data_IF_105663064895
#
_entry.id   IF_105663064895
#
_cell.length_a   1.000
_cell.length_b   1.000
_cell.length_c   1.000
_cell.angle_alpha   90.00
_cell.angle_beta   90.00
_cell.angle_gamma   90.00
#
_symmetry.space_group_name_H-M   'P 1'
#
loop_
_entity.id
_entity.type
_entity.pdbx_description
1 polymer ?
#
# COMPACT_ATOMS: atom_id res chain seq x y z
N UNK A 1 -4.40 -6.17 -20.06
CA UNK A 1 -4.16 -4.81 -20.14
C UNK A 1 -3.86 -4.58 -18.45
N UNK A 2 -3.19 -3.51 -17.85
CA UNK A 2 -3.56 -2.96 -16.58
C UNK A 2 -4.06 -1.46 -16.54
N UNK A 3 -5.48 -1.36 -15.92
CA UNK A 3 -5.88 -0.21 -15.47
C UNK A 3 -5.38 0.37 -14.42
N UNK A 4 -5.44 2.11 -14.53
CA UNK A 4 -5.91 2.78 -13.44
C UNK A 4 -7.15 3.57 -12.75
N UNK A 5 -8.36 2.56 -13.35
CA UNK A 5 -9.38 3.25 -13.06
C UNK A 5 -9.80 2.16 -11.98
N UNK A 6 -10.28 3.11 -10.54
CA UNK A 6 -10.89 2.57 -9.32
C UNK A 6 -12.05 1.59 -9.91
N UNK A 7 -12.74 0.57 -9.11
CA UNK A 7 -13.73 -0.15 -9.52
C UNK A 7 -14.22 -0.96 -8.03
N UNK A 8 -15.37 -1.32 -7.84
CA UNK A 8 -16.39 -2.29 -7.15
C UNK A 8 -16.82 -3.26 -7.97
N UNK A 9 -16.25 -4.26 -7.21
CA UNK A 9 -16.92 -5.81 -8.15
C UNK A 9 -17.33 -6.26 -6.60
N UNK A 10 -18.54 -6.58 -7.02
CA UNK A 10 -19.72 -7.40 -5.99
C UNK A 10 -19.97 -8.61 -6.13
N UNK A 11 -19.78 -9.31 -4.88
CA UNK A 11 -19.88 -10.79 -5.13
C UNK A 11 -20.34 -11.27 -3.72
N UNK A 12 -20.02 -10.92 -2.36
CA UNK A 12 -20.67 -10.98 -1.10
C UNK A 12 -21.17 -9.62 -1.02
N UNK A 13 -21.94 -9.90 0.13
CA UNK A 13 -23.21 -9.05 0.57
C UNK A 13 -22.39 -8.99 2.08
N UNK A 14 -21.84 -9.73 2.90
CA UNK A 14 -21.33 -9.68 3.92
C UNK A 14 -19.98 -9.05 4.08
N UNK A 15 -18.93 -9.07 3.69
CA UNK A 15 -17.96 -8.49 3.34
C UNK A 15 -17.16 -8.04 2.32
N UNK A 16 -16.74 -7.06 2.92
CA UNK A 16 -16.25 -6.29 1.52
C UNK A 16 -14.07 -5.86 1.74
N UNK A 17 -13.14 -5.93 0.49
CA UNK A 17 -12.25 -5.53 0.90
C UNK A 17 -11.91 -4.29 0.34
N UNK A 18 -11.14 -3.36 1.03
CA UNK A 18 -10.90 -2.10 0.34
C UNK A 18 -9.30 -2.37 0.53
N UNK A 19 -8.70 -2.10 -1.05
CA UNK A 19 -7.48 -1.56 -1.33
C UNK A 19 -7.28 -0.33 -1.51
N UNK A 20 -5.71 -0.37 -1.12
CA UNK A 20 -5.31 0.83 -1.05
C UNK A 20 -3.77 1.09 -1.65
N UNK A 21 -3.56 1.65 -2.28
CA UNK A 21 -2.35 1.83 -3.52
C UNK A 21 -1.21 2.47 -2.50
N UNK A 22 0.00 2.42 -3.20
CA UNK A 22 0.95 3.26 -2.94
C UNK A 22 1.04 4.58 -3.48
N UNK A 23 2.31 5.26 -3.12
CA UNK A 23 2.57 6.85 -3.39
C UNK A 23 2.95 6.78 -4.61
N UNK A 24 2.06 7.78 -5.64
CA UNK A 24 2.72 8.02 -6.97
C UNK A 24 2.10 6.76 -7.72
N UNK A 25 1.58 5.80 -7.38
CA UNK A 25 1.13 4.65 -7.92
C UNK A 25 -0.58 4.82 -8.09
N UNK A 26 -1.39 3.45 -8.09
CA UNK A 26 -2.62 3.51 -8.55
C UNK A 26 -3.52 2.40 -8.72
N UNK A 27 -4.68 2.40 -8.62
CA UNK A 27 -5.91 1.25 -8.99
C UNK A 27 -4.41 -0.38 -9.64
N UNK A 28 -4.14 0.54 -10.36
CA UNK A 28 -3.23 -0.76 -11.43
C UNK A 28 -2.42 -1.77 -10.29
N UNK A 29 -1.67 -1.38 -9.61
CA UNK A 29 -0.68 -1.93 -8.86
C UNK A 29 -1.31 -3.11 -7.71
N UNK A 30 -2.54 -2.76 -7.57
CA UNK A 30 -3.29 -4.22 -6.82
C UNK A 30 -4.46 -4.63 -7.91
N UNK A 31 -4.76 -4.02 -9.19
CA UNK A 31 -5.97 -4.61 -9.95
C UNK A 31 -5.90 -6.32 -9.87
N UNK A 32 -4.86 -6.48 -10.53
CA UNK A 32 -4.88 -8.19 -10.31
C UNK A 32 -5.30 -8.87 -9.11
N UNK A 33 -4.42 -8.60 -8.03
CA UNK A 33 -4.64 -8.94 -6.72
C UNK A 33 -6.52 -8.77 -6.54
N UNK A 34 -7.09 -7.57 -6.95
CA UNK A 34 -8.40 -7.44 -6.50
C UNK A 34 -9.28 -8.19 -7.77
N UNK A 35 -9.21 -8.73 -8.79
CA UNK A 35 -9.42 -9.72 -9.68
C UNK A 35 -9.53 -10.87 -9.40
N UNK A 36 -8.50 -11.32 -8.55
CA UNK A 36 -8.35 -12.35 -7.95
C UNK A 36 -9.08 -12.86 -6.67
N UNK A 37 -9.07 -11.91 -6.19
CA UNK A 37 -9.93 -11.84 -4.77
C UNK A 37 -11.56 -11.97 -5.07
N UNK A 38 -11.88 -11.19 -5.95
CA UNK A 38 -13.05 -11.46 -6.84
C UNK A 38 -13.32 -12.50 -7.06
N UNK A 39 -12.90 -12.99 -8.17
CA UNK A 39 -13.18 -14.82 -8.40
C UNK A 39 -12.98 -15.87 -7.60
N UNK A 40 -12.15 -15.15 -6.20
CA UNK A 40 -12.75 -16.41 -4.53
C UNK A 40 -13.68 -15.85 -3.97
N UNK A 41 -14.86 -15.34 -4.75
CA UNK A 41 -15.89 -14.74 -4.03
C UNK A 41 -16.16 -13.46 -3.09
N UNK A 42 -15.09 -12.71 -2.62
CA UNK A 42 -15.05 -11.71 -2.19
C UNK A 42 -15.47 -10.66 -2.79
N UNK A 43 -16.01 -9.31 -2.17
CA UNK A 43 -16.25 -8.22 -2.57
C UNK A 43 -15.10 -7.14 -2.37
N UNK A 44 -14.53 -6.74 -3.62
CA UNK A 44 -13.35 -5.51 -3.72
C UNK A 44 -13.31 -4.20 -4.40
N UNK A 45 -13.57 -3.02 -3.29
CA UNK A 45 -13.24 -1.88 -3.39
C UNK A 45 -12.03 -1.38 -3.96
N UNK A 46 -11.19 -0.51 -5.29
CA UNK A 46 -10.37 -0.03 -5.21
C UNK A 46 -10.43 1.43 -5.32
N UNK A 47 -9.85 2.38 -4.97
CA UNK A 47 -10.00 3.94 -5.09
C UNK A 47 -8.49 4.34 -5.87
N UNK A 48 -8.87 5.15 -6.24
CA UNK A 48 -7.52 6.30 -6.47
C UNK A 48 -7.52 7.82 -5.50
N UNK A 49 -6.43 7.76 -4.55
CA UNK A 49 -6.21 8.98 -3.77
C UNK A 49 -6.70 10.33 -4.07
N UNK A 50 -7.17 11.13 -3.35
CA UNK A 50 -7.06 12.76 -4.31
C UNK A 50 -5.60 13.26 -4.23
N UNK A 51 -5.35 13.48 -5.76
CA UNK A 51 -4.21 13.94 -6.34
C UNK A 51 -3.51 12.43 -7.21
N UNK A 52 -4.30 11.79 -7.34
CA UNK A 52 -4.14 10.27 -7.60
C UNK A 52 -5.21 10.15 -8.47
N UNK A 53 -5.82 10.75 -8.71
CA UNK A 53 -7.11 10.22 -9.49
C UNK A 53 -7.13 10.80 -10.93
N UNK A 54 -6.35 11.52 -11.59
CA UNK A 54 -6.15 11.61 -12.84
C UNK A 54 -4.48 11.90 -13.63
N UNK A 55 -4.92 11.28 -14.79
CA UNK A 55 -3.19 11.26 -15.47
C UNK A 55 -2.57 12.90 -15.91
N UNK A 56 -1.47 13.25 -14.83
CA UNK A 56 -0.55 13.77 -15.38
C UNK A 56 1.04 13.68 -15.69
N UNK A 57 1.76 14.15 -16.40
CA UNK A 57 3.34 14.57 -16.79
C UNK A 57 4.01 14.04 -15.04
N UNK A 58 3.48 15.03 -14.60
CA UNK A 58 4.35 15.27 -12.87
C UNK A 58 3.05 15.10 -11.96
N UNK A 59 3.24 14.31 -10.88
CA UNK A 59 2.53 14.36 -9.85
C UNK A 59 2.54 15.59 -8.81
N UNK A 60 1.12 15.43 -8.81
CA UNK A 60 1.03 16.60 -8.19
C UNK A 60 1.33 16.43 -6.52
N UNK A 61 1.06 17.67 -6.11
CA UNK A 61 0.70 17.78 -4.50
C UNK A 61 -0.08 17.73 -4.03
N UNK A 62 0.01 16.58 -2.86
CA UNK A 62 -1.40 16.47 -2.49
C UNK A 62 -0.94 15.92 -1.16
N UNK A 63 -1.68 15.60 0.08
CA UNK A 63 -0.92 15.40 1.56
C UNK A 63 -1.94 14.21 2.19
N UNK A 64 -1.05 13.53 2.85
CA UNK A 64 -1.91 12.27 3.35
C UNK A 64 -3.20 12.36 4.73
N UNK A 65 -3.47 13.45 4.92
CA UNK A 65 -4.65 14.06 5.90
C UNK A 65 -5.69 14.07 3.89
N UNK A 66 -5.51 14.32 2.68
CA UNK A 66 -6.32 14.35 1.90
C UNK A 66 -6.53 13.11 1.46
N UNK A 67 -5.24 12.22 1.74
CA UNK A 67 -5.53 10.76 1.00
C UNK A 67 -6.14 10.02 2.46
N UNK A 68 -6.26 10.16 3.09
CA UNK A 68 -6.53 9.69 4.31
C UNK A 68 -8.41 9.75 4.28
N UNK A 69 -8.98 11.02 4.15
CA UNK A 69 -10.25 11.42 4.51
C UNK A 69 -11.00 10.82 3.32
N UNK A 70 -10.13 10.54 2.36
CA UNK A 70 -10.81 9.87 1.34
C UNK A 70 -11.15 8.45 1.55
N UNK A 71 -9.87 7.28 1.75
CA UNK A 71 -9.98 6.39 2.86
C UNK A 71 -11.01 6.44 3.33
N UNK A 72 -10.87 6.88 4.75
CA UNK A 72 -12.17 7.30 5.72
C UNK A 72 -13.58 7.17 5.31
N UNK A 73 -14.08 8.08 3.88
CA UNK A 73 -15.08 8.43 3.23
C UNK A 73 -15.40 6.99 2.67
N UNK A 74 -14.87 6.69 1.81
CA UNK A 74 -15.06 5.14 1.35
C UNK A 74 -15.51 3.83 2.07
N UNK A 75 -14.91 4.01 3.31
CA UNK A 75 -14.53 3.15 4.73
C UNK A 75 -16.01 3.13 4.88
N UNK A 76 -16.41 4.16 5.03
CA UNK A 76 -17.94 4.32 6.28
C UNK A 76 -18.85 4.32 4.62
N UNK A 77 -18.83 4.15 4.03
CA UNK A 77 -19.85 3.95 2.70
C UNK A 77 -19.72 2.19 3.05
N UNK A 78 -18.76 1.53 2.77
CA UNK A 78 -18.67 0.27 2.94
C UNK A 78 -19.23 -0.42 3.83
N UNK A 79 -18.82 0.56 4.80
CA UNK A 79 -19.75 -0.23 6.55
C UNK A 79 -20.88 0.16 6.56
N UNK A 80 -21.73 0.46 5.79
CA UNK A 80 -23.13 1.07 5.29
C UNK A 80 -23.83 0.01 4.91
N UNK A 81 -22.93 -1.13 4.12
CA UNK A 81 -23.59 -1.67 2.81
C UNK A 81 -23.09 -3.14 3.16
N UNK A 82 -21.86 -3.54 3.65
CA UNK A 82 -21.34 -4.47 4.02
C UNK A 82 -21.28 -4.59 5.79
N UNK A 83 -21.31 -6.15 5.95
CA UNK A 83 -21.43 -6.33 7.99
C UNK A 83 -20.22 -6.44 8.44
N UNK A 84 -18.89 -6.14 7.47
CA UNK A 84 -17.36 -6.36 7.75
C UNK A 84 -16.98 -5.72 6.74
N UNK A 85 -15.62 -4.94 7.28
CA UNK A 85 -14.46 -4.56 5.82
C UNK A 85 -13.17 -4.84 6.27
N UNK A 86 -12.51 -5.49 5.34
CA UNK A 86 -10.88 -6.61 5.28
C UNK A 86 -10.28 -4.86 4.63
N UNK A 87 -9.25 -4.54 5.21
CA UNK A 87 -7.93 -3.44 4.31
C UNK A 87 -6.85 -4.20 4.06
N UNK A 88 -6.55 -4.02 2.69
CA UNK A 88 -5.33 -4.25 1.94
C UNK A 88 -4.33 -3.27 1.90
N UNK A 89 -3.14 -2.82 2.24
CA UNK A 89 -2.60 -1.63 1.41
C UNK A 89 -1.37 -2.24 1.43
N UNK A 90 -0.49 -1.58 0.20
CA UNK A 90 0.10 -1.49 -0.37
C UNK A 90 1.21 -0.33 -0.46
N UNK A 91 2.66 -0.30 0.28
CA UNK A 91 3.93 0.46 0.37
C UNK A 91 2.79 2.13 1.15
N UNK A 92 2.67 2.68 0.79
CA UNK A 92 2.09 3.97 1.42
C UNK A 92 0.71 3.70 1.76
N UNK A 93 -0.26 2.74 1.02
CA UNK A 93 -1.59 2.43 1.61
C UNK A 93 -1.78 1.64 2.85
N UNK A 94 -0.32 0.68 3.51
CA UNK A 94 0.18 0.34 4.48
C UNK A 94 0.17 1.10 5.66
N UNK A 95 0.35 2.63 5.84
CA UNK A 95 0.21 3.10 6.94
C UNK A 95 -0.84 4.42 7.17
N UNK A 96 -1.88 4.07 6.16
CA UNK A 96 -3.07 4.18 6.02
C UNK A 96 -3.85 3.61 6.48
N UNK A 97 -3.60 2.00 6.22
CA UNK A 97 -4.75 1.10 6.47
C UNK A 97 -4.25 1.22 8.40
N UNK A 98 -2.79 1.35 8.96
CA UNK A 98 -2.42 0.95 10.12
C UNK A 98 -3.30 2.57 10.80
N UNK A 99 -3.78 3.56 10.12
CA UNK A 99 -3.92 4.60 10.87
C UNK A 99 -5.69 4.68 11.05
N UNK A 100 -6.23 3.90 9.64
CA UNK A 100 -7.57 3.40 9.99
C UNK A 100 -7.67 2.74 10.56
N UNK A 101 -7.37 1.49 10.82
CA UNK A 101 -7.46 0.48 11.71
C UNK A 101 -7.08 0.93 13.23
N UNK A 102 -6.16 2.16 13.49
CA UNK A 102 -5.97 2.51 15.04
C UNK A 102 -7.10 3.38 15.79
N UNK A 103 -8.15 3.47 14.52
CA UNK A 103 -9.32 4.35 14.88
C UNK A 103 -11.11 3.53 14.53
N UNK A 104 -10.69 2.84 13.90
CA UNK A 104 -12.24 1.89 12.94
C UNK A 104 -11.84 0.88 13.32
N UNK A 105 -12.98 -0.04 13.51
CA UNK A 105 -13.07 -1.48 13.50
C UNK A 105 -13.39 -2.19 12.27
N UNK A 106 -12.30 -2.95 11.85
CA UNK A 106 -11.93 -3.84 10.48
C UNK A 106 -11.32 -4.98 10.78
N UNK A 107 -12.20 -5.89 10.11
CA UNK A 107 -11.94 -7.07 10.42
C UNK A 107 -10.72 -7.74 9.81
N UNK A 108 -10.05 -7.53 9.07
CA UNK A 108 -8.46 -7.80 9.12
C UNK A 108 -7.53 -6.99 8.21
N UNK A 109 -6.23 -7.21 8.81
CA UNK A 109 -5.60 -5.99 7.75
C UNK A 109 -4.59 -6.88 7.14
N UNK A 110 -4.15 -6.29 5.80
CA UNK A 110 -3.13 -6.73 4.90
C UNK A 110 -1.79 -5.96 4.61
N UNK A 111 -0.70 -5.62 4.78
CA UNK A 111 -0.05 -5.03 4.89
C UNK A 111 1.37 -5.37 3.49
N UNK A 112 1.35 -5.07 2.28
CA UNK A 112 2.41 -5.70 1.09
C UNK A 112 3.00 -4.64 1.18
N UNK A 113 4.40 -4.94 1.13
CA UNK A 113 5.84 -3.76 1.12
C UNK A 113 5.49 -2.50 2.03
N UNK A 114 5.19 -2.82 3.18
CA UNK A 114 5.05 -1.65 4.08
C UNK A 114 5.81 -0.23 3.89
N UNK A 115 5.53 0.80 3.83
CA UNK A 115 6.65 2.14 3.89
C UNK A 115 6.20 2.60 5.15
N UNK A 116 7.68 2.26 5.88
CA UNK A 116 8.34 2.45 7.18
C UNK A 116 9.53 3.62 7.51
N UNK A 117 10.27 3.43 6.29
CA UNK A 117 11.29 4.13 6.14
C UNK A 117 11.82 3.61 4.74
N UNK A 118 12.51 5.17 3.96
CA UNK A 118 13.01 4.84 2.77
C UNK A 118 14.61 3.63 2.74
N UNK A 119 14.49 3.03 1.79
CA UNK A 119 15.90 2.13 1.79
C UNK A 119 16.95 2.71 1.48
N UNK A 120 17.95 2.88 2.78
CA UNK A 120 19.09 3.17 3.06
C UNK A 120 20.57 2.08 2.29
N UNK A 121 21.01 2.99 1.43
CA UNK A 121 22.04 2.26 1.23
C UNK A 121 23.11 2.84 1.35
N UNK A 122 24.08 2.20 1.61
CA UNK A 122 25.60 2.18 2.09
C UNK A 122 26.48 3.39 1.48
N UNK A 123 26.73 3.93 0.93
CA UNK A 123 26.99 5.17 -0.14
C UNK A 123 26.22 5.95 0.20
N UNK A 124 25.04 6.25 0.86
CA UNK A 124 24.01 7.74 1.33
C UNK A 124 25.16 7.99 2.53
N UNK A 125 25.64 9.52 2.56
CA UNK A 125 26.36 9.84 3.54
C UNK A 125 25.43 9.67 5.11
N UNK A 126 23.87 10.38 4.79
CA UNK A 126 22.63 10.29 5.99
C UNK A 126 21.84 9.75 5.11
N UNK A 127 20.87 9.32 6.41
CA UNK A 127 19.41 8.66 5.87
C UNK A 127 18.76 9.39 4.81
N UNK A 128 18.60 8.74 3.56
CA UNK A 128 17.54 9.65 2.91
C UNK A 128 16.42 10.33 2.88
N UNK A 129 15.45 10.21 4.71
CA UNK A 129 14.93 11.14 5.28
C UNK A 129 15.89 12.56 5.18
N UNK A 130 17.07 12.64 5.93
CA UNK A 130 17.36 13.68 5.50
C UNK A 130 17.72 14.67 4.82
N UNK A 131 18.23 14.30 3.46
CA UNK A 131 18.13 14.80 2.55
C UNK A 131 16.96 15.89 1.97
N UNK A 132 15.72 15.10 1.98
CA UNK A 132 13.97 15.19 1.70
C UNK A 132 14.01 16.21 2.65
N UNK A 133 14.17 16.17 4.17
CA UNK A 133 14.31 17.50 5.25
C UNK A 133 15.10 18.36 4.95
N UNK A 134 15.72 18.35 4.12
CA UNK A 134 17.00 19.86 4.00
C UNK A 134 16.76 20.27 2.65
N UNK A 135 18.14 19.66 1.94
CA UNK A 135 18.33 20.41 0.02
C UNK A 135 16.46 19.72 -0.19
N UNK A 136 15.99 18.48 -0.18
CA UNK A 136 14.96 18.51 -0.99
C UNK A 136 14.01 19.33 -0.84
N UNK A 137 13.77 19.98 0.21
CA UNK A 137 12.80 21.20 0.44
C UNK A 137 12.81 22.30 -0.50
N UNK A 138 13.91 22.83 -1.74
CA UNK A 138 14.68 23.46 -3.20
C UNK A 138 13.60 22.63 -4.34
N UNK A 139 13.48 21.38 -4.05
CA UNK A 139 12.92 20.27 -5.26
C UNK A 139 11.61 19.69 -4.91
N UNK A 140 10.63 20.19 -6.10
CA UNK A 140 9.38 19.68 -6.24
C UNK A 140 9.27 18.01 -6.22
N UNK A 141 9.72 17.90 -7.62
CA UNK A 141 9.68 16.39 -8.57
C UNK A 141 11.16 15.72 -8.65
N UNK A 142 11.04 14.80 -8.68
CA UNK A 142 12.15 14.16 -8.91
C UNK A 142 11.98 12.87 -10.16
N UNK A 143 12.32 12.36 -11.19
CA UNK A 143 11.95 11.51 -12.27
C UNK A 143 11.78 10.19 -11.46
N UNK A 144 10.91 9.22 -11.77
CA UNK A 144 10.73 8.20 -11.31
C UNK A 144 10.69 7.60 -13.16
N UNK A 145 12.15 6.97 -13.04
CA UNK A 145 12.75 5.80 -14.22
C UNK A 145 12.58 5.18 -14.28
N UNK A 146 11.94 4.03 -13.04
CA UNK A 146 11.88 2.88 -13.67
C UNK A 146 11.14 2.73 -12.14
N UNK A 147 9.15 1.42 -12.82
CA UNK A 147 9.19 0.58 -11.56
C UNK A 147 10.10 -0.44 -11.46
N UNK A 148 9.86 -0.31 -10.09
CA UNK A 148 10.38 -1.70 -9.22
C UNK A 148 9.43 -2.97 -9.32
N UNK A 149 9.67 -3.76 -10.24
CA UNK A 149 9.49 -4.74 -10.87
C UNK A 149 9.81 -6.01 -11.32
N UNK A 150 10.65 -6.57 -11.04
CA UNK A 150 11.62 -7.46 -11.89
C UNK A 150 10.94 -8.24 -12.82
N UNK A 151 9.60 -8.79 -12.94
CA UNK A 151 8.77 -8.99 -13.93
C UNK A 151 8.81 -8.46 -15.29
N UNK A 152 9.41 -8.12 -16.27
CA UNK A 152 9.71 -7.85 -17.06
C UNK A 152 8.23 -7.38 -18.22
N UNK A 153 7.48 -8.16 -18.27
CA UNK A 153 6.18 -7.93 -18.82
C UNK A 153 5.56 -7.26 -18.18
N UNK A 154 5.41 -7.60 -17.01
CA UNK A 154 4.27 -6.51 -15.88
C UNK A 154 4.80 -5.04 -15.56
N UNK A 155 6.00 -5.05 -15.97
CA UNK A 155 6.37 -3.67 -15.68
C UNK A 155 6.60 -2.96 -16.92
N UNK A 156 6.68 -3.74 -18.34
CA UNK A 156 5.89 -3.18 -19.44
C UNK A 156 4.20 -2.66 -19.41
N UNK A 157 3.67 -3.29 -18.68
CA UNK A 157 2.44 -2.70 -18.88
C UNK A 157 2.22 -1.96 -17.66
N UNK A 158 2.44 -2.19 -16.61
CA UNK A 158 2.48 -1.03 -15.18
C UNK A 158 2.83 0.02 -15.79
N UNK A 159 4.56 0.53 -16.87
CA UNK A 159 4.86 1.53 -17.33
C UNK A 159 3.85 2.37 -18.82
N UNK A 160 2.67 1.36 -19.01
CA UNK A 160 1.64 2.34 -19.52
C UNK A 160 0.30 2.45 -19.09
N UNK A 161 0.17 1.82 -17.40
CA UNK A 161 -0.81 2.57 -17.05
C UNK A 161 -0.56 2.98 -16.16
N UNK A 162 0.23 3.53 -15.43
CA UNK A 162 0.86 4.61 -14.40
C UNK A 162 0.55 5.69 -15.09
N UNK A 163 0.14 7.04 -14.17
CA UNK A 163 -0.53 8.26 -14.19
C UNK A 163 0.76 9.09 -14.55
N UNK A 164 1.82 8.98 -13.91
CA UNK A 164 2.97 10.08 -13.15
C UNK A 164 4.11 9.18 -13.24
N UNK A 165 4.80 10.33 -13.89
CA UNK A 165 6.67 9.99 -14.48
C UNK A 165 7.56 10.98 -13.37
N UNK A 166 6.89 11.07 -12.23
CA UNK A 166 7.96 11.82 -11.02
C UNK A 166 7.14 11.34 -10.14
N UNK A 167 8.17 11.79 -8.98
CA UNK A 167 7.27 11.38 -7.46
C UNK A 167 7.68 13.25 -6.79
N UNK A 168 6.16 13.30 -6.26
CA UNK A 168 6.52 14.91 -5.99
C UNK A 168 7.32 14.63 -4.11
N UNK A 169 8.35 15.45 -4.29
CA UNK A 169 8.79 15.39 -2.94
C UNK A 169 7.93 16.12 -1.23
N UNK A 170 7.26 17.14 -1.95
CA UNK A 170 6.37 17.17 -0.83
C UNK A 170 5.42 16.29 -0.34
N UNK A 171 4.75 15.81 -1.78
CA UNK A 171 3.99 14.20 -0.98
C UNK A 171 4.86 13.56 -0.05
N UNK A 172 5.66 13.25 -0.71
CA UNK A 172 6.68 11.72 0.18
C UNK A 172 7.18 12.48 1.57
N UNK A 173 7.24 13.62 1.97
CA UNK A 173 7.74 14.20 3.25
C UNK A 173 6.41 13.95 3.84
N UNK A 174 5.05 14.22 2.72
CA UNK A 174 3.57 13.84 3.89
C UNK A 174 3.40 12.66 4.40
N UNK A 175 3.77 11.55 3.50
CA UNK A 175 3.94 10.14 3.84
C UNK A 175 4.67 10.16 4.93
N UNK A 176 5.71 10.41 4.96
CA UNK A 176 6.77 9.90 5.96
C UNK A 176 5.99 10.61 7.23
N UNK A 177 5.20 11.90 7.55
CA UNK A 177 4.67 12.51 8.57
C UNK A 177 3.16 11.55 8.74
N UNK A 178 2.78 11.02 7.75
CA UNK A 178 1.82 9.74 8.47
C UNK A 178 2.26 8.70 9.29
N UNK A 179 3.56 8.18 8.80
CA UNK A 179 4.43 7.48 9.53
C UNK A 179 4.14 7.85 10.64
N UNK A 180 4.93 8.93 11.30
CA UNK A 180 5.04 9.25 12.70
C UNK A 180 3.92 9.58 13.13
N UNK A 181 2.97 9.20 12.47
CA UNK A 181 1.57 9.48 12.99
C UNK A 181 1.09 7.81 13.56
N UNK A 182 1.11 7.00 12.92
CA UNK A 182 1.12 5.62 12.91
C UNK A 182 1.89 4.85 13.74
N UNK A 183 3.55 5.13 13.93
CA UNK A 183 4.02 4.64 15.38
C UNK A 183 3.81 4.41 16.51
N UNK A 184 3.47 5.51 17.08
CA UNK A 184 2.43 5.32 18.25
C UNK A 184 1.51 4.94 18.53
N UNK A 185 1.16 4.23 17.17
CA UNK A 185 -0.63 3.69 17.49
C UNK A 185 -0.25 2.44 17.74
N UNK A 186 0.61 1.75 16.64
CA UNK A 186 1.07 0.54 16.37
C UNK A 186 0.45 -0.66 17.91
N UNK A 187 1.06 -0.69 19.08
CA UNK A 187 0.30 -1.19 20.18
C UNK A 187 -0.81 -1.17 20.48
N UNK A 188 -1.52 -0.48 20.16
CA UNK A 188 -3.24 -0.07 20.38
C UNK A 188 -4.02 -1.33 19.11
N UNK A 189 -3.61 -1.36 18.05
CA UNK A 189 -3.65 -1.81 16.88
C UNK A 189 -4.16 -3.38 17.09
N UNK A 190 -5.02 -4.52 17.77
CA UNK A 190 -5.32 -5.57 17.55
C UNK A 190 -6.27 -6.44 16.45
N UNK A 191 -6.18 -5.81 15.49
CA UNK A 191 -6.61 -6.58 14.13
C UNK A 191 -6.04 -7.21 13.88
N UNK A 192 -6.32 -8.68 13.62
CA UNK A 192 -5.08 -10.06 12.89
C UNK A 192 -4.72 -9.11 11.69
N UNK A 193 -3.68 -9.35 11.26
CA UNK A 193 -2.78 -8.74 10.26
C UNK A 193 -1.74 -9.64 9.77
N UNK A 194 -1.76 -9.70 8.57
CA UNK A 194 -0.56 -10.21 7.56
C UNK A 194 -0.06 -9.15 7.06
N UNK A 195 1.58 -9.43 6.97
CA UNK A 195 2.63 -8.77 6.56
C UNK A 195 3.31 -9.53 5.40
N UNK A 196 3.45 -9.36 4.09
CA UNK A 196 4.26 -9.62 3.00
C UNK A 196 5.04 -8.85 2.42
N UNK A 197 6.52 -8.97 2.47
CA UNK A 197 7.51 -7.92 2.08
C UNK A 197 8.68 -8.69 1.62
N UNK A 198 9.14 -8.15 0.36
CA UNK A 198 10.32 -8.51 -0.35
C UNK A 198 11.54 -7.99 0.57
N UNK A 199 12.50 -9.38 0.48
CA UNK A 199 13.96 -9.05 1.38
C UNK A 199 14.49 -8.47 0.33
N UNK A 200 14.26 -8.37 -1.20
CA UNK A 200 14.80 -7.58 -2.26
C UNK A 200 14.26 -6.11 -2.38
N UNK A 201 13.17 -5.78 -1.92
CA UNK A 201 12.60 -4.44 -2.17
C UNK A 201 13.98 -3.07 -2.17
N UNK A 202 14.01 -2.83 -3.55
CA UNK A 202 14.79 -1.48 -3.72
C UNK A 202 14.38 -0.03 -3.17
N UNK A 203 12.93 0.24 -2.80
CA UNK A 203 12.23 1.43 -2.84
C UNK A 203 12.52 1.38 -1.33
N UNK A 204 11.56 0.61 -0.21
CA UNK A 204 11.38 0.71 1.09
C UNK A 204 12.64 -0.27 1.88
N UNK A 205 12.89 0.04 3.15
CA UNK A 205 13.59 -0.66 3.80
C UNK A 205 12.62 -1.42 4.59
N UNK A 206 13.32 -3.39 3.86
CA UNK A 206 12.55 -4.44 4.29
C UNK A 206 12.63 -4.87 6.55
N UNK A 207 12.85 -4.11 7.15
CA UNK A 207 13.52 -3.90 8.45
C UNK A 207 11.74 -3.64 8.85
N UNK A 208 11.23 -2.38 8.15
CA UNK A 208 9.99 -1.88 8.03
C UNK A 208 8.94 -2.89 8.47
N UNK A 209 8.82 -3.74 8.11
CA UNK A 209 7.92 -5.15 8.12
C UNK A 209 7.94 -5.73 9.62
N UNK A 210 10.04 -5.89 9.82
CA UNK A 210 9.88 -6.81 11.23
C UNK A 210 9.46 -5.91 12.36
N UNK A 211 9.74 -4.11 12.32
CA UNK A 211 9.05 -3.07 13.18
C UNK A 211 7.91 -3.39 12.80
N UNK A 212 6.93 -3.11 12.70
CA UNK A 212 5.67 -3.16 12.32
C UNK A 212 4.87 -4.56 12.70
N UNK A 213 5.71 -6.05 12.52
CA UNK A 213 5.62 -6.82 13.18
C UNK A 213 5.73 -7.17 14.75
N UNK A 214 6.79 -6.70 15.18
CA UNK A 214 6.85 -6.44 16.17
C UNK A 214 6.24 -5.68 17.34
N UNK A 215 5.99 -4.21 17.04
CA UNK A 215 5.46 -3.27 17.43
C UNK A 215 3.59 -3.63 17.53
N UNK A 216 3.24 -3.72 17.09
CA UNK A 216 1.93 -4.24 16.55
C UNK A 216 1.00 -5.33 17.73
N UNK A 217 0.26 -4.47 18.29
CA UNK A 217 -0.56 -5.03 19.87
C UNK A 217 -1.36 -6.40 19.24
N UNK A 218 -1.77 -6.79 18.10
CA UNK A 218 -2.42 -7.86 17.48
C UNK A 218 -1.74 -9.49 18.05
N UNK A 219 -2.72 -10.28 18.31
CA UNK A 219 -2.62 -11.47 18.90
C UNK A 219 -2.44 -12.04 17.57
N UNK A 220 -2.72 -12.22 16.58
CA UNK A 220 -2.95 -13.19 15.17
C UNK A 220 -1.81 -11.74 14.53
N UNK A 221 -1.14 -12.34 14.65
CA UNK A 221 -0.23 -11.01 13.13
C UNK A 221 0.94 -12.69 12.25
N UNK A 222 1.07 -12.48 11.37
CA UNK A 222 1.93 -12.89 10.35
C UNK A 222 2.79 -11.91 9.64
N UNK A 223 4.07 -12.36 9.59
CA UNK A 223 5.42 -12.13 8.72
C UNK A 223 5.71 -12.96 7.68
N UNK A 224 5.43 -12.79 6.17
CA UNK A 224 5.92 -14.07 4.79
C UNK A 224 6.39 -12.85 3.94
N UNK A 225 7.97 -13.53 3.78
CA UNK A 225 8.88 -13.04 2.90
C UNK A 225 8.60 -13.54 1.86
N UNK A 226 9.17 -12.42 0.74
CA UNK A 226 9.42 -13.06 -0.66
C UNK A 226 10.39 -12.60 -1.10
N UNK A 227 11.60 -13.37 -1.65
CA UNK A 227 12.51 -13.79 -1.77
C UNK A 227 13.29 -13.44 -3.39
N UNK A 228 12.31 -13.35 -4.44
CA UNK A 228 12.44 -12.90 -5.81
C UNK A 228 12.31 -11.88 -6.09
N UNK A 229 10.56 -11.06 -5.78
CA UNK A 229 9.99 -10.10 -6.11
C UNK A 229 11.05 -8.99 -5.31
N UNK A 230 10.37 -7.43 -6.23
CA UNK A 230 11.19 -6.32 -5.56
C UNK A 230 9.96 -5.92 -5.07
N UNK A 231 9.87 -4.31 -5.08
CA UNK A 231 8.64 -3.60 -4.22
C UNK A 231 7.26 -3.90 -4.46
N UNK A 232 7.26 -3.33 -5.58
CA UNK A 232 5.60 -3.52 -6.68
C UNK A 232 5.07 -5.64 -6.76
N UNK A 233 5.18 -5.72 -5.65
CA UNK A 233 5.33 -7.53 -4.93
C UNK A 233 3.70 -8.06 -5.81
N UNK A 234 2.78 -7.51 -5.56
CA UNK A 234 1.64 -7.26 -6.77
C UNK A 234 1.09 -7.97 -8.09
N UNK A 235 2.21 -7.37 -8.60
CA UNK A 235 2.75 -7.18 -10.28
C UNK A 235 4.26 -8.06 -10.42
N UNK A 236 4.34 -8.32 -9.47
CA UNK A 236 6.12 -9.15 -9.74
C UNK A 236 6.03 -10.39 -9.66
N UNK A 237 7.25 -11.46 -9.73
CA UNK A 237 7.23 -12.59 -9.59
C UNK A 237 6.88 -13.77 -8.87
N UNK A 238 6.91 -13.05 -7.95
CA UNK A 238 6.06 -14.10 -6.95
C UNK A 238 4.36 -13.95 -6.56
N UNK A 239 4.41 -12.47 -7.53
CA UNK A 239 2.61 -12.03 -7.14
C UNK A 239 1.37 -13.40 -6.93
N UNK A 240 1.34 -15.01 -7.52
CA UNK A 240 0.83 -15.72 -6.98
C UNK A 240 0.79 -16.12 -5.76
N UNK A 241 1.85 -16.05 -5.30
CA UNK A 241 2.53 -16.76 -3.78
C UNK A 241 1.33 -14.91 -3.21
N UNK A 242 1.40 -14.14 -3.35
CA UNK A 242 0.90 -12.70 -2.47
C UNK A 242 -0.39 -13.37 -2.67
N UNK A 243 -1.06 -13.46 -3.58
CA UNK A 243 -2.44 -13.67 -3.72
C UNK A 243 -3.08 -14.75 -2.81
N UNK A 244 -2.37 -15.80 -3.19
CA UNK A 244 -2.35 -17.20 -2.31
C UNK A 244 -2.25 -16.91 -0.93
N UNK A 245 -1.34 -16.06 -0.19
CA UNK A 245 -1.49 -15.79 1.46
C UNK A 245 -2.38 -15.16 1.77
N UNK A 246 -2.89 -13.75 0.48
CA UNK A 246 -3.75 -12.69 1.21
C UNK A 246 -5.19 -13.71 1.04
N UNK A 247 -5.17 -14.26 0.24
CA UNK A 247 -6.63 -15.19 0.32
C UNK A 247 -6.86 -15.86 1.38
N UNK A 248 -5.99 -17.10 1.75
CA UNK A 248 -5.85 -17.79 2.92
C UNK A 248 -5.99 -16.80 3.86
N UNK A 249 -5.28 -16.09 4.22
CA UNK A 249 -5.42 -14.87 5.80
C UNK A 249 -6.79 -14.62 5.64
N UNK A 250 -7.21 -14.11 4.41
CA UNK A 250 -8.83 -13.58 4.99
C UNK A 250 -10.05 -14.54 5.13
N UNK A 251 -9.62 -15.27 4.70
CA UNK A 251 -10.65 -16.75 5.08
C UNK A 251 -10.41 -17.89 6.45
N UNK A 252 -9.10 -17.24 7.40
CA UNK A 252 -9.25 -18.23 8.48
C UNK A 252 -9.96 -17.72 9.49
N UNK A 253 -10.84 -18.48 9.87
CA UNK A 253 -11.74 -17.96 11.02
C UNK A 253 -10.55 -17.67 12.62
N UNK A 254 -11.34 -16.70 13.12
CA UNK A 254 -10.81 -16.20 14.22
C UNK A 254 -11.36 -15.68 15.26
#
# INVERSE_FOLDING_TARGET
>A
MLSNNPFLLENSQEHACLLLHGLGGGVYELELLGQYLYQQGLTVQTINYRGHDHPAFEMPTSRWEDWYEHVLETYQELTQRYASISVIGFSTGCPLGLYLASAHNIQRLVLLSPFMSIKYEWYYLFPPEAYLFSIGQLIDNVPRLRLPIKDKQMRVEAQKAKFFSSFNLPSVRSALRLIDQVKPKLADIKVPTLIIQSSQDTVVDPSGAEYIYDALGSSIKKLYWLYESDHISPLDLERDKVFIQVHKFLQTEV
#
